data_IF_273667489989
#
_entry.id   IF_273667489989
#
_cell.length_a   1.000
_cell.length_b   1.000
_cell.length_c   1.000
_cell.angle_alpha   90.00
_cell.angle_beta   90.00
_cell.angle_gamma   90.00
#
_symmetry.space_group_name_H-M   'P 1'
#
loop_
_entity.id
_entity.type
_entity.pdbx_description
1 polymer ?
#
# COMPACT_ATOMS: atom_id res chain seq x y z
N UNK A 1 -23.02 29.05 2.59
CA UNK A 1 -22.74 27.52 2.71
C UNK A 1 -21.40 27.02 3.36
N UNK A 2 -21.12 26.93 4.36
CA UNK A 2 -19.86 26.89 5.07
C UNK A 2 -19.09 25.17 4.08
N UNK A 3 -18.22 25.35 3.81
CA UNK A 3 -17.36 24.04 3.07
C UNK A 3 -16.56 23.73 4.16
N UNK A 4 -17.37 22.78 5.58
CA UNK A 4 -16.80 22.39 6.49
C UNK A 4 -16.35 21.05 5.72
N UNK A 5 -15.17 20.71 6.84
CA UNK A 5 -14.08 19.49 6.11
C UNK A 5 -13.52 18.59 5.34
N UNK A 6 -12.58 19.95 4.37
CA UNK A 6 -11.31 19.59 4.14
C UNK A 6 -10.53 19.57 4.84
N UNK A 7 -10.39 18.68 6.01
CA UNK A 7 -8.88 18.61 6.57
C UNK A 7 -7.85 18.13 5.84
N UNK A 8 -7.43 19.72 5.40
CA UNK A 8 -5.44 19.67 5.50
C UNK A 8 -4.94 19.10 6.20
N UNK A 9 -4.50 17.55 6.46
CA UNK A 9 -3.35 17.20 7.35
C UNK A 9 -2.23 17.83 6.57
N UNK A 10 -1.52 18.92 7.55
CA UNK A 10 -0.17 19.45 7.65
C UNK A 10 0.16 17.41 7.87
N UNK A 11 1.01 17.24 6.50
CA UNK A 11 2.09 16.51 6.80
C UNK A 11 3.00 17.00 7.85
N UNK A 12 2.95 17.11 8.60
CA UNK A 12 4.93 17.23 9.38
C UNK A 12 5.42 16.13 9.09
N UNK A 13 6.05 16.13 7.85
CA UNK A 13 7.21 14.73 7.94
C UNK A 13 8.31 15.26 8.62
N UNK A 14 8.41 16.80 8.99
CA UNK A 14 10.06 16.66 9.77
C UNK A 14 9.44 17.81 10.72
N UNK A 15 8.14 17.67 11.47
CA UNK A 15 7.95 18.18 12.54
C UNK A 15 7.79 19.35 12.19
N UNK A 16 7.42 20.12 10.89
CA UNK A 16 6.68 21.03 10.40
C UNK A 16 5.83 20.74 9.23
N UNK A 17 4.82 22.18 8.71
CA UNK A 17 4.02 21.88 7.50
C UNK A 17 5.39 22.40 6.74
N UNK A 18 5.44 21.38 5.57
CA UNK A 18 6.15 21.89 4.09
C UNK A 18 6.08 22.92 3.40
N UNK A 19 6.35 24.10 4.69
CA UNK A 19 5.88 25.57 4.01
C UNK A 19 7.46 25.88 3.61
N UNK A 20 8.11 26.03 3.69
CA UNK A 20 10.00 26.00 3.93
C UNK A 20 10.43 24.97 3.12
N UNK A 21 10.21 24.79 1.39
CA UNK A 21 11.15 23.45 0.76
C UNK A 21 12.52 24.03 0.69
N UNK A 22 12.99 25.33 0.81
CA UNK A 22 14.56 26.01 0.17
C UNK A 22 15.59 24.78 0.24
N UNK A 23 15.16 23.50 1.07
CA UNK A 23 16.20 22.59 1.50
C UNK A 23 15.87 21.34 1.13
N UNK A 24 14.68 21.15 1.05
CA UNK A 24 13.83 19.46 0.95
C UNK A 24 14.23 19.06 -1.00
N UNK A 25 15.14 18.17 -0.85
CA UNK A 25 15.26 17.59 -2.21
C UNK A 25 14.55 15.69 -2.25
N UNK A 26 14.11 15.72 -3.25
CA UNK A 26 13.17 14.39 -3.57
C UNK A 26 13.95 13.36 -4.44
N UNK A 27 14.83 12.47 -3.68
CA UNK A 27 15.60 11.57 -4.82
C UNK A 27 14.48 9.97 -5.03
N UNK A 28 14.76 9.75 -6.29
CA UNK A 28 13.87 8.11 -6.27
C UNK A 28 15.08 7.31 -7.07
N UNK A 29 14.56 5.77 -6.28
CA UNK A 29 15.22 4.60 -7.18
C UNK A 29 16.72 4.61 -6.17
N UNK A 30 16.48 4.76 -4.55
CA UNK A 30 17.67 5.14 -3.64
C UNK A 30 17.90 3.82 -3.12
N UNK A 31 18.94 3.22 -3.64
CA UNK A 31 19.46 1.58 -3.08
C UNK A 31 20.11 1.18 -1.66
N UNK A 32 19.76 0.62 -0.98
CA UNK A 32 20.92 0.51 -0.06
C UNK A 32 20.83 -0.93 0.18
N UNK A 33 22.47 -1.70 0.40
CA UNK A 33 22.85 -2.90 0.40
C UNK A 33 21.81 -3.57 1.28
N UNK A 34 21.78 -4.87 1.08
CA UNK A 34 20.78 -6.30 1.84
C UNK A 34 19.33 -5.90 2.10
N UNK A 35 18.78 -4.65 1.69
CA UNK A 35 17.69 -3.91 2.27
C UNK A 35 16.57 -4.08 1.49
N UNK A 36 17.05 -3.44 0.07
CA UNK A 36 16.71 -3.08 -1.32
C UNK A 36 16.66 -1.72 -1.61
N UNK A 37 15.50 -1.52 -2.60
CA UNK A 37 15.52 0.17 -2.95
C UNK A 37 13.96 0.55 -2.33
N UNK A 38 14.31 1.73 -2.10
CA UNK A 38 13.15 2.91 -1.79
C UNK A 38 12.72 3.79 -3.25
N UNK A 39 11.66 3.47 -3.13
CA UNK A 39 11.00 4.39 -4.69
C UNK A 39 11.07 5.81 -4.39
N UNK A 40 10.79 6.60 -3.04
CA UNK A 40 11.69 8.02 -2.78
C UNK A 40 12.07 7.93 -1.73
N UNK A 41 13.25 9.09 -1.77
CA UNK A 41 13.48 9.52 -0.56
C UNK A 41 13.45 11.20 -0.22
N UNK A 42 12.60 11.85 0.58
CA UNK A 42 12.67 12.97 0.93
C UNK A 42 13.81 13.42 1.83
N UNK A 43 14.87 14.08 1.10
CA UNK A 43 16.04 14.32 2.26
C UNK A 43 15.97 15.80 2.30
N UNK A 44 15.89 16.28 3.99
CA UNK A 44 16.40 17.95 4.39
C UNK A 44 17.70 17.87 4.32
N UNK A 45 18.63 18.83 4.02
CA UNK A 45 19.72 19.58 3.45
C UNK A 45 20.19 20.51 4.47
N UNK A 46 21.35 20.75 4.94
CA UNK A 46 21.65 22.18 4.96
C UNK A 46 21.71 23.13 3.95
N UNK A 47 21.55 24.60 4.08
CA UNK A 47 21.62 25.07 2.51
C UNK A 47 23.36 25.08 1.92
N UNK A 48 23.25 24.77 0.88
CA UNK A 48 24.54 25.16 -0.15
C UNK A 48 25.46 23.83 0.70
N UNK A 49 25.00 22.72 1.28
CA UNK A 49 25.62 21.86 1.70
C UNK A 49 25.34 20.43 1.28
N UNK A 50 26.18 19.33 1.36
CA UNK A 50 25.70 17.80 1.33
C UNK A 50 25.40 17.38 2.18
N UNK A 51 25.35 17.95 3.31
CA UNK A 51 25.19 18.02 4.87
C UNK A 51 23.46 17.18 5.01
N UNK A 52 23.17 16.49 5.89
CA UNK A 52 21.47 15.86 5.76
C UNK A 52 21.78 15.96 7.32
N UNK A 53 20.54 17.16 7.26
CA UNK A 53 19.67 17.30 8.53
C UNK A 53 18.61 16.15 8.89
N UNK A 54 17.80 15.75 7.89
CA UNK A 54 16.54 14.79 8.42
C UNK A 54 16.03 14.12 7.11
N UNK A 55 15.57 13.09 7.24
CA UNK A 55 15.33 12.11 5.76
C UNK A 55 13.77 11.30 5.90
N UNK A 56 13.03 10.99 5.30
CA UNK A 56 11.80 10.34 5.53
C UNK A 56 12.26 9.41 3.94
N UNK A 57 11.56 8.66 4.01
CA UNK A 57 11.09 7.10 2.81
C UNK A 57 9.73 7.30 2.72
N UNK A 58 9.28 7.27 1.09
CA UNK A 58 7.79 7.28 0.76
C UNK A 58 8.29 5.85 -0.30
N UNK A 59 7.35 4.87 -0.15
CA UNK A 59 6.83 3.27 -0.72
C UNK A 59 5.59 3.69 -1.67
N UNK A 60 5.28 3.33 -2.49
CA UNK A 60 3.94 3.23 -3.12
C UNK A 60 3.68 1.56 -2.89
N UNK A 61 2.09 1.32 -2.62
CA UNK A 61 1.95 0.50 -2.89
C UNK A 61 0.44 0.04 -3.37
N UNK A 62 0.64 -0.34 -4.91
CA UNK A 62 -0.79 -0.10 -5.59
C UNK A 62 -1.10 -1.73 -5.82
N UNK A 63 -2.60 -2.42 -6.00
CA UNK A 63 -2.61 -3.49 -6.43
C UNK A 63 -1.81 -4.13 -8.04
N UNK A 64 -1.81 -5.43 -8.01
CA UNK A 64 -1.04 -5.98 -9.45
C UNK A 64 -2.43 -6.82 -9.68
N UNK A 65 -2.30 -7.00 -11.08
CA UNK A 65 -3.29 -8.21 -11.72
C UNK A 65 -2.92 -9.47 -11.90
N UNK A 66 -4.00 -10.37 -12.47
CA UNK A 66 -3.77 -11.76 -12.75
C UNK A 66 -4.33 -11.57 -14.17
N UNK A 67 -3.51 -12.15 -15.35
CA UNK A 67 -4.34 -12.50 -16.26
C UNK A 67 -3.77 -11.16 -17.02
N UNK A 68 -2.89 -10.57 -16.53
CA UNK A 68 -2.21 -9.32 -17.35
C UNK A 68 -2.26 -9.48 -18.86
N UNK A 69 -1.61 -10.16 -19.57
CA UNK A 69 -1.72 -10.43 -20.87
C UNK A 69 -2.75 -10.10 -21.51
N UNK A 70 -4.02 -9.81 -21.32
CA UNK A 70 -5.06 -9.83 -21.78
C UNK A 70 -5.51 -8.16 -21.50
N UNK A 71 -5.20 -7.42 -20.68
CA UNK A 71 -5.51 -6.21 -20.23
C UNK A 71 -4.09 -5.46 -21.44
N UNK A 72 -3.47 -6.17 -21.63
CA UNK A 72 -2.24 -5.21 -22.34
C UNK A 72 -3.10 -5.71 -23.62
N UNK A 73 -3.22 -7.17 -24.31
CA UNK A 73 -4.30 -7.19 -25.53
C UNK A 73 -5.63 -5.75 -25.80
N UNK A 74 -6.05 -5.84 -24.65
CA UNK A 74 -7.21 -4.99 -24.85
C UNK A 74 -6.77 -3.34 -24.47
N UNK A 75 -5.59 -3.02 -24.49
CA UNK A 75 -4.92 -2.18 -24.72
C UNK A 75 -4.37 -1.66 -26.31
N UNK A 76 -3.88 -3.17 -26.60
CA UNK A 76 -2.94 -3.09 -28.04
C UNK A 76 -4.73 -2.74 -29.03
N UNK A 77 -5.66 -3.67 -28.94
CA UNK A 77 -6.84 -3.70 -29.69
C UNK A 77 -7.53 -1.93 -29.79
N UNK A 78 -7.54 -1.44 -28.40
CA UNK A 78 -7.61 -0.07 -28.07
C UNK A 78 -7.30 1.33 -29.33
N UNK A 79 -5.63 0.85 -29.17
CA UNK A 79 -4.73 1.09 -30.24
C UNK A 79 -4.82 1.21 -31.93
N UNK A 80 -5.41 -0.01 -31.52
CA UNK A 80 -5.79 -0.46 -33.14
C UNK A 80 -7.33 0.08 -33.94
N UNK A 81 -7.61 0.86 -33.27
CA UNK A 81 -9.17 1.09 -33.57
C UNK A 81 -9.69 -0.04 -33.25
N UNK A 82 -9.96 -1.08 -32.68
CA UNK A 82 -10.83 -1.78 -32.51
C UNK A 82 -11.93 -1.51 -31.64
N UNK A 83 -12.85 -2.11 -31.49
CA UNK A 83 -13.92 -1.76 -30.43
C UNK A 83 -14.03 -2.58 -29.42
N UNK A 84 -13.33 -2.48 -27.93
CA UNK A 84 -12.89 -2.95 -27.00
C UNK A 84 -14.08 -3.66 -26.01
N UNK A 85 -15.22 -2.61 -26.46
CA UNK A 85 -16.34 -2.66 -25.61
C UNK A 85 -17.29 -3.88 -25.85
N UNK A 86 -16.75 -4.71 -27.03
CA UNK A 86 -17.59 -5.78 -27.89
C UNK A 86 -16.71 -7.17 -27.59
N UNK A 87 -15.63 -7.08 -26.59
CA UNK A 87 -14.31 -8.26 -26.04
C UNK A 87 -14.83 -8.30 -24.88
N UNK A 88 -14.45 -9.89 -24.04
CA UNK A 88 -14.31 -10.00 -22.99
C UNK A 88 -12.93 -10.46 -22.64
N UNK A 89 -12.04 -9.64 -21.87
CA UNK A 89 -10.21 -9.68 -21.96
C UNK A 89 -10.69 -10.20 -20.02
N UNK A 90 -10.57 -11.75 -20.08
CA UNK A 90 -10.47 -12.11 -18.78
C UNK A 90 -8.99 -12.35 -18.07
N UNK A 91 -9.18 -11.05 -16.89
CA UNK A 91 -8.26 -10.59 -16.08
C UNK A 91 -8.99 -10.47 -14.79
N UNK A 92 -7.91 -10.26 -13.37
CA UNK A 92 -8.51 -10.21 -12.39
C UNK A 92 -7.36 -9.48 -11.59
N UNK A 93 -7.66 -9.26 -10.01
CA UNK A 93 -6.83 -8.67 -9.28
C UNK A 93 -5.86 -9.63 -8.19
N UNK A 94 -4.37 -9.44 -8.29
CA UNK A 94 -3.78 -9.89 -7.62
C UNK A 94 -3.41 -9.82 -6.09
N UNK A 95 -4.37 -9.47 -5.32
CA UNK A 95 -4.59 -8.43 -4.55
C UNK A 95 -3.64 -9.46 -3.12
N UNK A 96 -4.11 -10.21 -3.12
CA UNK A 96 -3.56 -11.26 -2.29
C UNK A 96 -1.61 -11.78 -2.18
N UNK A 97 -1.29 -11.78 -3.24
CA UNK A 97 -0.02 -11.54 -3.60
C UNK A 97 0.48 -10.25 -3.66
N UNK A 98 0.09 -9.11 -3.64
CA UNK A 98 0.59 -7.55 -3.54
C UNK A 98 0.70 -7.70 -1.81
N UNK A 99 -0.26 -7.92 -1.68
CA UNK A 99 -0.02 -7.99 -0.08
C UNK A 99 0.90 -8.90 0.50
N UNK A 100 1.49 -10.03 0.37
CA UNK A 100 2.32 -10.39 0.90
C UNK A 100 3.91 -9.95 0.44
N UNK A 101 3.72 -9.28 -0.60
CA UNK A 101 5.08 -8.85 -1.13
C UNK A 101 5.39 -7.39 -0.33
N UNK A 102 3.90 -6.99 -0.08
CA UNK A 102 3.74 -5.46 0.47
C UNK A 102 4.25 -5.23 1.96
N UNK A 103 3.35 -6.72 2.21
CA UNK A 103 4.11 -6.94 4.04
C UNK A 103 5.47 -7.10 4.78
N UNK A 104 5.49 -8.38 3.94
CA UNK A 104 7.20 -8.37 4.05
C UNK A 104 8.18 -7.39 3.56
N UNK A 105 7.79 -6.60 2.91
CA UNK A 105 8.74 -5.15 2.82
C UNK A 105 8.32 -3.78 4.26
N UNK A 106 7.21 -4.07 4.89
CA UNK A 106 7.04 -3.11 5.38
C UNK A 106 7.85 -3.98 6.59
N UNK A 107 7.74 -5.18 7.27
CA UNK A 107 8.75 -5.56 7.84
C UNK A 107 10.33 -5.26 7.81
N UNK A 108 10.65 -5.31 6.43
CA UNK A 108 11.83 -5.42 6.92
C UNK A 108 13.01 -3.98 6.66
N UNK A 109 12.01 -3.04 5.65
CA UNK A 109 12.26 -1.83 5.69
C UNK A 109 12.04 -1.28 6.91
N UNK A 110 10.91 -1.60 7.17
CA UNK A 110 10.18 -0.34 8.80
C UNK A 110 10.46 -0.75 9.59
N UNK A 111 11.37 -1.86 10.03
CA UNK A 111 12.74 -1.67 11.30
C UNK A 111 13.79 -1.14 11.28
N UNK A 112 14.22 -1.16 10.08
CA UNK A 112 15.56 -0.24 9.63
C UNK A 112 15.36 1.07 10.35
N UNK A 113 14.10 1.98 9.79
CA UNK A 113 13.94 3.18 10.26
C UNK A 113 13.07 3.09 11.64
N UNK A 114 12.94 2.28 12.52
CA UNK A 114 12.82 2.68 13.96
C UNK A 114 13.63 1.99 14.44
N UNK A 115 14.51 1.01 14.17
CA UNK A 115 16.52 1.69 14.50
C UNK A 115 16.79 2.93 14.31
N UNK A 116 16.69 3.66 13.33
CA UNK A 116 17.22 4.62 12.92
C UNK A 116 16.26 5.93 13.47
N UNK A 117 14.93 6.10 14.60
CA UNK A 117 14.31 6.30 14.69
C UNK A 117 13.85 7.91 12.95
N UNK A 118 13.82 7.16 11.88
CA UNK A 118 13.09 7.98 10.78
C UNK A 118 12.16 7.30 10.51
N UNK A 119 11.50 8.20 9.95
CA UNK A 119 9.74 8.17 9.30
C UNK A 119 10.36 7.09 7.87
N UNK A 120 8.91 6.17 7.84
CA UNK A 120 9.16 5.63 6.47
C UNK A 120 7.28 5.36 6.02
N UNK A 121 7.19 6.10 5.17
CA UNK A 121 5.60 6.15 4.71
C UNK A 121 5.66 5.23 4.10
N UNK A 122 4.48 4.42 3.79
CA UNK A 122 3.39 3.57 3.16
C UNK A 122 2.16 4.05 2.40
N UNK A 123 2.68 5.01 1.12
CA UNK A 123 1.31 5.43 0.22
C UNK A 123 0.59 4.27 -0.30
N UNK A 124 -0.39 3.21 0.62
CA UNK A 124 -1.38 2.29 0.09
C UNK A 124 -2.84 2.67 -0.56
N UNK A 125 -2.81 1.83 -1.33
CA UNK A 125 -4.04 2.08 -2.21
C UNK A 125 -5.08 1.82 -1.34
N UNK A 126 -6.01 2.58 -0.85
CA UNK A 126 -7.02 1.95 0.14
C UNK A 126 -7.84 0.56 -0.38
N UNK A 127 -8.30 0.36 -1.31
CA UNK A 127 -8.24 -1.28 -1.46
C UNK A 127 -7.11 -2.66 -0.62
N UNK A 128 -6.29 -1.87 -1.40
CA UNK A 128 -5.36 -2.96 -0.80
C UNK A 128 -5.00 -2.66 0.46
N UNK A 129 -5.09 -1.62 1.47
CA UNK A 129 -4.89 -1.51 2.74
C UNK A 129 -6.09 -2.54 3.77
N UNK A 130 -7.08 -2.17 2.99
CA UNK A 130 -8.34 -2.56 3.72
C UNK A 130 -8.17 -4.17 4.01
N UNK A 131 -7.92 -4.56 2.48
CA UNK A 131 -7.76 -6.53 2.62
C UNK A 131 -6.77 -6.74 3.34
N UNK A 132 -5.65 -6.17 3.22
CA UNK A 132 -3.81 -6.30 3.94
C UNK A 132 -4.84 -6.40 5.73
N UNK A 133 -5.73 -5.33 6.42
CA UNK A 133 -6.08 -5.17 7.24
C UNK A 133 -7.01 -6.77 7.84
N UNK A 134 -7.79 -6.82 7.00
CA UNK A 134 -8.76 -7.68 7.34
C UNK A 134 -8.11 -9.20 7.22
N UNK A 135 -6.77 -9.43 6.21
CA UNK A 135 -6.10 -10.62 6.17
C UNK A 135 -5.64 -11.00 7.44
N UNK A 136 -5.18 -9.81 7.63
CA UNK A 136 -3.27 -9.77 8.96
C UNK A 136 -4.04 -9.64 10.29
N UNK A 137 -5.24 -9.17 10.43
CA UNK A 137 -5.41 -9.17 11.65
C UNK A 137 -5.24 -7.93 12.66
N UNK A 138 -4.87 -6.34 11.44
CA UNK A 138 -4.38 -5.90 11.86
C UNK A 138 -5.26 -4.51 12.15
N UNK A 139 -6.66 -4.77 12.52
CA UNK A 139 -7.86 -3.94 13.36
C UNK A 139 -7.28 -3.26 14.19
N UNK A 140 -7.86 -2.13 14.18
CA UNK A 140 -7.52 -0.79 15.19
C UNK A 140 -6.10 -0.32 15.17
N UNK A 141 -5.46 -0.45 14.76
CA UNK A 141 -4.34 0.54 14.22
C UNK A 141 -4.92 2.38 14.37
N UNK A 142 -3.94 3.20 14.87
CA UNK A 142 -4.08 3.92 15.27
C UNK A 142 -3.05 5.11 15.11
N UNK A 143 -3.23 6.41 14.35
CA UNK A 143 -2.19 7.41 14.18
C UNK A 143 -1.60 7.45 15.51
N UNK A 144 -0.10 7.95 15.87
CA UNK A 144 0.74 7.76 16.58
C UNK A 144 1.79 8.55 15.87
N UNK A 145 2.07 10.18 15.94
CA UNK A 145 3.10 10.25 15.07
C UNK A 145 4.63 9.81 15.73
N UNK A 146 4.78 9.16 16.88
CA UNK A 146 5.80 8.84 17.33
C UNK A 146 6.62 7.54 16.67
N UNK A 147 4.86 6.67 16.24
CA UNK A 147 5.52 5.57 15.30
C UNK A 147 6.54 5.76 13.90
N UNK A 148 7.29 4.97 13.25
CA UNK A 148 7.88 5.19 12.16
C UNK A 148 7.48 5.00 11.35
N UNK A 149 6.36 3.79 11.16
CA UNK A 149 6.04 3.47 9.97
C UNK A 149 4.26 4.22 10.14
N UNK A 150 4.40 4.83 8.85
CA UNK A 150 3.33 5.55 8.88
C UNK A 150 2.83 5.34 7.26
N UNK A 151 0.94 4.88 7.42
CA UNK A 151 0.51 4.44 6.16
C UNK A 151 -0.34 5.29 5.85
N UNK A 152 0.15 6.41 5.00
CA UNK A 152 -1.08 7.06 4.03
C UNK A 152 -2.13 6.36 3.34
N UNK A 153 -3.07 6.59 3.36
CA UNK A 153 -4.12 5.57 2.92
C UNK A 153 -4.65 6.38 1.93
N UNK A 154 -4.46 6.25 0.89
CA UNK A 154 -5.65 6.78 -0.31
C UNK A 154 -6.19 6.05 -1.80
N UNK A 155 -7.01 7.37 -1.74
CA UNK A 155 -8.06 6.98 -2.69
C UNK A 155 -8.11 7.68 -4.12
N UNK A 156 -8.59 7.49 -5.16
CA UNK A 156 -8.65 8.50 -6.27
C UNK A 156 -10.13 9.28 -6.27
N UNK A 157 -10.30 10.15 -6.22
CA UNK A 157 -11.75 11.08 -6.43
C UNK A 157 -11.90 10.96 -8.19
N UNK A 158 -13.12 9.79 -8.42
CA UNK A 158 -13.15 9.74 -9.85
C UNK A 158 -14.79 11.22 -9.54
N UNK A 159 -15.11 11.81 -8.86
CA UNK A 159 -16.62 12.43 -9.11
C UNK A 159 -15.93 13.82 -8.69
N UNK A 160 -15.38 14.40 -8.31
CA UNK A 160 -15.04 15.86 -8.16
C UNK A 160 -14.40 17.25 -9.32
N UNK A 161 -13.77 15.94 -9.97
CA UNK A 161 -13.15 16.30 -11.20
C UNK A 161 -12.76 15.04 -12.22
N UNK A 162 -13.82 14.68 -13.11
CA UNK A 162 -13.93 13.40 -13.58
C UNK A 162 -12.63 13.15 -14.60
N UNK A 163 -12.17 14.45 -15.32
CA UNK A 163 -11.12 14.88 -16.07
C UNK A 163 -9.29 14.35 -15.24
N UNK A 164 -9.24 14.52 -14.49
CA UNK A 164 -8.22 15.16 -13.53
C UNK A 164 -7.74 13.56 -12.48
N UNK A 165 -8.57 13.00 -12.19
CA UNK A 165 -7.90 11.60 -11.54
C UNK A 165 -7.52 11.97 -10.00
N UNK A 166 -7.99 12.53 -9.57
CA UNK A 166 -6.92 13.51 -7.88
C UNK A 166 -6.65 12.35 -6.90
N UNK A 167 -5.70 11.98 -6.95
CA UNK A 167 -5.21 11.17 -5.67
C UNK A 167 -5.56 12.06 -4.11
N UNK A 168 -6.52 11.53 -3.46
CA UNK A 168 -6.51 11.91 -2.37
C UNK A 168 -6.10 11.10 -1.10
N UNK A 169 -5.73 11.82 0.28
CA UNK A 169 -5.38 11.05 0.86
C UNK A 169 -6.63 10.85 1.96
N UNK A 170 -6.83 9.82 2.21
CA UNK A 170 -8.35 9.08 3.09
C UNK A 170 -8.19 9.41 4.53
N UNK A 171 -6.76 8.27 4.65
CA UNK A 171 -6.48 8.15 5.83
C UNK A 171 -5.08 8.05 6.42
N UNK A 172 -5.05 8.49 7.31
CA UNK A 172 -3.13 8.01 7.93
C UNK A 172 -3.20 7.26 9.05
N UNK A 173 -2.26 6.10 8.94
CA UNK A 173 -2.68 5.10 10.31
C UNK A 173 -1.13 4.61 10.29
N UNK A 174 -0.45 4.07 11.19
CA UNK A 174 0.34 4.19 12.00
C UNK A 174 1.12 3.00 12.74
N UNK A 175 1.89 1.96 12.85
CA UNK A 175 2.32 0.76 13.59
C UNK A 175 3.75 0.67 14.27
N UNK A 176 4.04 0.41 14.60
CA UNK A 176 5.37 -0.47 15.10
C UNK A 176 5.59 -1.62 14.25
N UNK A 177 6.64 -2.25 14.14
CA UNK A 177 6.97 -3.50 13.90
C UNK A 177 6.43 -4.75 14.58
N UNK A 178 6.84 -4.42 15.77
CA UNK A 178 6.32 -5.42 16.95
C UNK A 178 4.83 -5.62 16.60
N UNK A 179 3.93 -4.34 16.62
CA UNK A 179 2.44 -4.18 16.21
C UNK A 179 2.15 -5.22 15.36
N UNK A 180 2.93 -5.01 13.98
CA UNK A 180 2.21 -5.62 12.80
C UNK A 180 2.61 -7.23 13.29
N UNK A 181 3.80 -7.43 13.54
CA UNK A 181 4.47 -9.04 14.03
C UNK A 181 2.85 -9.65 15.01
N UNK A 182 2.96 -8.73 16.14
CA UNK A 182 2.08 -9.57 17.11
C UNK A 182 0.21 -9.84 16.42
N UNK A 183 -0.05 -8.69 16.18
CA UNK A 183 -1.65 -8.72 14.71
C UNK A 183 -1.66 -9.85 13.63
N UNK A 184 -0.26 -10.25 13.12
CA UNK A 184 -0.10 -11.04 12.55
C UNK A 184 -0.27 -12.34 12.94
N UNK A 185 0.42 -12.51 14.03
CA UNK A 185 0.49 -13.85 14.55
C UNK A 185 -1.03 -14.30 15.42
N UNK A 186 -1.57 -13.04 16.13
CA UNK A 186 -2.76 -13.07 16.97
C UNK A 186 -4.49 -13.30 15.77
N UNK A 187 -4.09 -13.63 14.22
CA UNK A 187 -4.90 -13.98 13.52
C UNK A 187 -5.41 -15.02 13.61
N UNK A 188 -7.00 -15.18 13.55
CA UNK A 188 -7.84 -16.16 13.63
C UNK A 188 -7.45 -17.46 12.84
N UNK A 189 -7.22 -18.79 13.28
CA UNK A 189 -6.98 -19.40 12.01
C UNK A 189 -7.75 -20.37 12.04
N UNK A 190 -8.09 -20.60 10.81
CA UNK A 190 -8.92 -21.82 10.36
C UNK A 190 -9.16 -22.86 11.21
N UNK A 191 -10.33 -23.82 11.86
CA UNK A 191 -10.37 -24.97 12.27
C UNK A 191 -10.22 -26.00 11.52
N UNK A 192 -9.38 -27.24 11.71
CA UNK A 192 -9.32 -28.44 10.86
C UNK A 192 -10.59 -29.15 10.38
N UNK A 193 -11.36 -28.68 10.90
CA UNK A 193 -13.28 -29.56 10.64
C UNK A 193 -13.61 -28.50 9.43
N UNK A 194 -13.17 -27.32 9.14
CA UNK A 194 -13.66 -26.23 8.20
C UNK A 194 -12.66 -26.98 6.90
N UNK A 195 -11.71 -26.84 7.20
CA UNK A 195 -10.40 -27.82 6.11
C UNK A 195 -11.20 -29.19 5.64
N UNK A 196 -11.52 -29.88 6.90
CA UNK A 196 -11.99 -31.51 6.35
C UNK A 196 -13.23 -31.15 5.72
N UNK A 197 -14.32 -30.69 5.82
CA UNK A 197 -15.41 -29.91 5.00
C UNK A 197 -15.63 -30.03 3.66
N UNK A 198 -14.36 -28.79 3.66
CA UNK A 198 -13.77 -28.95 2.23
C UNK A 198 -13.19 -29.55 1.28
N UNK A 199 -12.46 -30.48 1.75
CA UNK A 199 -11.47 -31.93 1.31
C UNK A 199 -13.11 -32.37 1.19
N UNK A 200 -13.98 -32.86 1.97
CA UNK A 200 -15.42 -34.18 1.87
C UNK A 200 -15.71 -33.22 0.53
N UNK A 201 -15.92 -31.75 0.50
CA UNK A 201 -16.73 -31.65 -0.86
C UNK A 201 -16.10 -32.25 -2.37
N UNK A 202 -14.74 -31.84 -2.34
CA UNK A 202 -13.78 -31.99 -3.16
C UNK A 202 -13.71 -33.85 -3.74
N UNK A 203 -13.44 -34.45 -2.76
CA UNK A 203 -13.92 -35.95 -2.83
C UNK A 203 -15.19 -36.30 -3.40
N UNK A 204 -16.26 -36.18 -2.49
CA UNK A 204 -17.88 -36.35 -3.47
C UNK A 204 -17.46 -35.92 -4.64
N UNK A 205 -17.41 -34.59 -5.22
CA UNK A 205 -17.44 -34.49 -6.88
C UNK A 205 -16.35 -35.38 -6.99
N UNK A 206 -15.13 -35.71 -7.03
CA UNK A 206 -14.23 -36.75 -7.78
C UNK A 206 -14.73 -37.94 -7.93
N UNK A 207 -15.19 -38.25 -7.00
CA UNK A 207 -15.90 -39.80 -6.61
C UNK A 207 -17.26 -40.09 -7.67
N UNK A 208 -17.49 -38.87 -7.90
CA UNK A 208 -19.66 -38.76 -8.68
C UNK A 208 -20.13 -39.06 -7.72
N UNK A 209 -20.25 -39.03 -6.43
CA UNK A 209 -20.94 -38.79 -5.36
C UNK A 209 -21.68 -37.38 -5.66
N UNK A 210 -23.35 -37.84 -6.03
CA UNK A 210 -24.16 -37.19 -6.19
C UNK A 210 -24.33 -36.29 -4.80
N UNK A 211 -24.57 -35.03 -4.96
CA UNK A 211 -25.03 -33.84 -3.25
C UNK A 211 -26.18 -34.36 -3.44
#
# INVERSE_FOLDING_TARGET
MNNTHRKHYPAEIFGYPVENKSNVLLFSEVKLKRIGTFDFVLVKHKPISDEIDDFCVVEFQTDSTTGTGKLVRAIEDYIQDKDITKNSYAFGMNTYNTIKLSFIQMLNKGQVFEVWNKKIIWAVQKYVYENMVDRFGLQGMKFNKNDANLFFIYDIDYHSNPDKYQLTVENIRSSTIENLMKAFQGADLPKIDDFIKVLHKKLRLNLGIRI
#
